data_IF_723295509823
#
_entry.id   IF_723295509823
#
_cell.length_a   1.000
_cell.length_b   1.000
_cell.length_c   1.000
_cell.angle_alpha   90.00
_cell.angle_beta   90.00
_cell.angle_gamma   90.00
#
_symmetry.space_group_name_H-M   'P 1'
#
loop_
_entity.id
_entity.type
_entity.pdbx_description
1 polymer ?
#
# COMPACT_ATOMS: atom_id res chain seq x y z
N UNK A 1 9.64 -5.57 22.44
CA UNK A 1 10.15 -4.45 21.57
C UNK A 1 9.56 -4.89 20.37
N UNK A 2 8.57 -4.01 19.95
CA UNK A 2 7.74 -4.53 18.72
C UNK A 2 9.01 -3.97 17.33
N UNK A 3 9.16 -5.62 16.56
CA UNK A 3 10.14 -4.50 15.59
C UNK A 3 8.79 -4.20 14.60
N UNK A 4 9.28 -3.21 13.92
CA UNK A 4 8.60 -2.47 13.06
C UNK A 4 9.32 -2.52 11.73
N UNK A 5 8.35 -3.64 10.74
CA UNK A 5 8.94 -3.62 9.59
C UNK A 5 8.61 -2.31 8.24
N UNK A 6 9.26 -1.81 8.08
CA UNK A 6 9.47 -1.18 6.62
C UNK A 6 8.83 -1.23 5.61
N UNK A 7 8.40 -1.24 4.41
CA UNK A 7 8.35 -2.21 3.14
C UNK A 7 7.95 -0.97 2.27
N UNK A 8 9.67 -0.89 1.73
CA UNK A 8 8.84 0.06 0.36
C UNK A 8 8.75 -0.23 -0.93
N UNK A 9 7.89 -0.16 -1.59
CA UNK A 9 7.54 -0.56 -3.01
C UNK A 9 7.24 0.16 -3.39
N UNK A 10 7.81 0.36 -4.90
CA UNK A 10 7.56 1.25 -6.31
C UNK A 10 6.90 0.52 -7.59
N UNK A 11 5.77 1.29 -7.76
CA UNK A 11 4.68 1.20 -8.68
C UNK A 11 5.84 1.58 -10.55
N UNK A 12 5.64 0.28 -11.08
CA UNK A 12 6.35 0.17 -12.17
C UNK A 12 5.37 0.50 -13.39
N UNK A 13 4.02 0.12 -12.87
CA UNK A 13 3.15 0.43 -13.67
C UNK A 13 1.42 0.71 -13.37
N UNK A 14 1.05 2.05 -13.60
CA UNK A 14 -0.28 2.28 -13.07
C UNK A 14 -1.58 1.37 -13.63
N UNK A 15 -2.55 1.82 -12.81
CA UNK A 15 -3.85 1.61 -13.84
C UNK A 15 -4.74 0.65 -12.51
N UNK A 16 -3.82 0.15 -11.42
CA UNK A 16 -4.28 -0.71 -10.71
C UNK A 16 -4.91 0.18 -9.33
N UNK A 17 -6.35 -0.75 -8.46
CA UNK A 17 -6.53 0.06 -7.29
C UNK A 17 -5.26 -0.74 -6.35
N UNK A 18 -5.39 0.51 -5.53
CA UNK A 18 -3.98 0.39 -4.40
C UNK A 18 -4.03 -0.86 -3.44
N UNK A 19 -5.16 -1.12 -2.86
CA UNK A 19 -5.51 -2.11 -2.50
C UNK A 19 -5.62 -3.87 -3.08
N UNK A 20 -5.99 -3.66 -4.88
CA UNK A 20 -5.50 -4.70 -5.24
C UNK A 20 -3.71 -4.80 -5.72
N UNK A 21 -2.74 -3.53 -5.74
CA UNK A 21 -1.90 -3.76 -6.33
C UNK A 21 -0.99 -4.00 -5.39
N UNK A 22 -1.40 -3.59 -4.23
CA UNK A 22 -0.49 -4.23 -2.81
C UNK A 22 -0.80 -5.62 -2.19
N UNK A 23 -2.06 -5.79 -2.45
CA UNK A 23 -2.24 -7.48 -2.55
C UNK A 23 -1.39 -8.28 -3.29
N UNK A 24 -1.20 -7.99 -4.24
CA UNK A 24 -0.35 -8.58 -5.63
C UNK A 24 1.42 -8.79 -5.09
N UNK A 25 1.59 -7.60 -4.72
CA UNK A 25 3.43 -7.17 -4.03
C UNK A 25 3.38 -7.85 -2.57
N UNK A 26 2.51 -8.22 -1.75
CA UNK A 26 2.60 -8.49 -0.29
C UNK A 26 1.54 -9.94 -0.62
N UNK A 27 1.69 -10.85 -0.79
CA UNK A 27 1.01 -12.15 -1.08
C UNK A 27 1.04 -12.53 0.32
N UNK A 28 1.46 -12.15 1.45
CA UNK A 28 1.63 -12.55 2.70
C UNK A 28 0.60 -12.21 3.97
N UNK A 29 0.10 -10.64 2.97
CA UNK A 29 -0.80 -10.07 3.56
C UNK A 29 -2.15 -10.17 2.77
N UNK A 30 -3.21 -10.28 4.19
CA UNK A 30 -4.64 -10.14 3.37
C UNK A 30 -4.87 -9.09 2.95
N UNK A 31 -5.84 -9.13 1.82
CA UNK A 31 -6.41 -7.68 1.09
C UNK A 31 -7.30 -6.82 2.89
N UNK A 32 -8.03 -7.72 3.22
CA UNK A 32 -8.40 -6.87 5.08
C UNK A 32 -7.38 -6.32 5.42
N UNK A 33 -5.80 -7.14 5.89
CA UNK A 33 -4.97 -6.24 6.37
C UNK A 33 -5.16 -5.46 5.69
N UNK A 34 -4.54 -5.16 4.61
CA UNK A 34 -4.21 -3.97 3.75
C UNK A 34 -4.99 -3.00 3.90
N UNK A 35 -6.18 -3.45 3.78
CA UNK A 35 -7.32 -1.84 3.91
C UNK A 35 -7.53 -1.50 5.42
N UNK A 36 -6.75 -2.14 6.26
CA UNK A 36 -6.52 -2.03 7.47
C UNK A 36 -5.45 -1.15 7.66
N UNK A 37 -4.02 -1.77 7.57
CA UNK A 37 -3.12 -0.67 7.05
C UNK A 37 -3.41 0.83 6.52
N UNK A 38 -4.14 0.70 5.58
CA UNK A 38 -4.63 1.70 4.89
C UNK A 38 -5.54 2.80 5.74
N UNK A 39 -6.12 2.28 6.08
CA UNK A 39 -7.58 3.06 7.44
C UNK A 39 -6.18 3.64 8.42
N UNK A 40 -5.64 3.00 9.14
CA UNK A 40 -4.69 3.23 10.24
C UNK A 40 -3.72 4.30 9.51
N UNK A 41 -3.57 4.51 8.42
CA UNK A 41 -2.35 5.95 8.17
C UNK A 41 -0.92 5.00 8.34
N UNK A 42 -0.92 3.59 8.17
CA UNK A 42 0.39 3.61 8.25
C UNK A 42 1.24 3.27 6.71
N UNK A 43 0.25 3.71 5.76
CA UNK A 43 1.00 3.59 4.54
C UNK A 43 0.62 5.07 3.83
N UNK A 44 2.52 5.58 2.96
CA UNK A 44 3.18 6.27 3.03
C UNK A 44 2.85 6.10 1.66
N UNK A 45 3.10 7.18 0.35
CA UNK A 45 2.89 7.14 -1.31
C UNK A 45 3.89 8.98 -1.44
N UNK A 46 4.64 8.58 -1.53
CA UNK A 46 5.62 9.53 -1.89
C UNK A 46 6.35 10.86 -1.07
N UNK A 47 5.88 9.51 0.72
CA UNK A 47 6.14 10.54 1.87
C UNK A 47 5.53 11.32 2.47
N UNK A 48 3.80 11.13 2.38
CA UNK A 48 2.77 11.41 2.12
C UNK A 48 1.57 10.47 2.95
N UNK A 49 1.32 10.58 4.20
CA UNK A 49 0.20 9.25 4.63
C UNK A 49 -0.93 9.49 3.59
N UNK A 50 -1.44 8.14 2.96
CA UNK A 50 -2.32 7.67 1.92
C UNK A 50 -3.18 7.13 2.67
N UNK A 51 -4.37 7.64 3.19
CA UNK A 51 -5.89 6.96 3.59
C UNK A 51 -6.57 6.39 2.65
N UNK A 52 -6.37 6.45 1.24
CA UNK A 52 -7.37 6.46 0.21
C UNK A 52 -7.14 4.90 -0.33
N UNK A 53 -8.20 4.19 -0.17
CA UNK A 53 -7.92 2.17 -0.61
C UNK A 53 -8.81 2.32 -2.14
N UNK A 54 -8.98 3.51 -2.71
CA UNK A 54 -9.72 3.34 -3.78
C UNK A 54 -8.76 4.24 -4.66
N UNK A 55 -7.75 4.32 -4.42
CA UNK A 55 -6.81 5.31 -5.39
C UNK A 55 -6.16 4.42 -6.42
N UNK A 56 -6.39 4.50 -7.84
CA UNK A 56 -5.62 4.07 -8.50
C UNK A 56 -3.92 4.28 -8.58
N UNK A 57 -2.97 3.42 -7.96
CA UNK A 57 -1.44 3.46 -8.40
C UNK A 57 -0.89 4.05 -10.16
N UNK A 58 -0.25 4.79 -10.00
CA UNK A 58 0.68 5.30 -11.37
C UNK A 58 2.18 4.97 -11.12
N UNK A 59 2.62 4.90 -12.13
CA UNK A 59 4.39 4.56 -12.22
C UNK A 59 4.57 5.57 -11.56
N UNK A 60 5.76 5.41 -10.67
CA UNK A 60 6.56 6.16 -10.12
C UNK A 60 6.23 6.45 -8.17
N UNK A 61 4.63 6.17 -8.18
CA UNK A 61 4.54 5.98 -6.83
C UNK A 61 5.48 5.10 -6.17
#
# INVERSE_FOLDING_TARGET
>A
MSNESVITLQVDQGGDRLDRWLANQLPDLSRARIQKLIEQGQLTRNGQVCQSKKDTVQAGD
#
